data_IF_965091121229
#
_entry.id   IF_965091121229
#
_cell.length_a   1.000
_cell.length_b   1.000
_cell.length_c   1.000
_cell.angle_alpha   90.00
_cell.angle_beta   90.00
_cell.angle_gamma   90.00
#
_symmetry.space_group_name_H-M   'P 1'
#
loop_
_entity.id
_entity.type
_entity.pdbx_description
1 polymer ?
#
# COMPACT_ATOMS: atom_id res chain seq x y z
N UNK A 1 4.31 7.56 2.83
CA UNK A 1 3.54 6.63 1.43
C UNK A 1 2.32 7.19 1.31
N UNK A 2 2.24 7.12 -0.08
CA UNK A 2 1.38 7.99 -0.60
C UNK A 2 0.18 7.23 -0.65
N UNK A 3 -1.00 6.80 -0.50
CA UNK A 3 -2.08 6.71 -0.91
C UNK A 3 -2.77 7.02 -1.75
N UNK A 4 -3.43 5.93 -2.65
CA UNK A 4 -4.37 6.24 -3.99
C UNK A 4 -5.99 5.95 -3.49
N UNK A 5 -6.58 6.90 -3.60
CA UNK A 5 -8.22 6.58 -3.43
C UNK A 5 -8.80 6.74 -4.73
N UNK A 6 -9.42 5.40 -4.77
CA UNK A 6 -10.27 5.47 -5.91
C UNK A 6 -11.98 5.82 -5.73
N UNK A 7 -12.59 6.56 -6.56
CA UNK A 7 -14.25 6.47 -6.26
C UNK A 7 -14.84 6.86 -7.49
N UNK A 8 -15.92 5.84 -7.43
CA UNK A 8 -17.02 5.65 -8.73
C UNK A 8 -18.55 6.20 -7.83
N UNK A 9 -19.62 5.91 -8.70
CA UNK A 9 -20.80 5.63 -7.91
C UNK A 9 -21.35 5.17 -6.57
N UNK A 10 -19.97 3.88 -6.56
CA UNK A 10 -20.14 2.75 -5.45
C UNK A 10 -19.65 3.05 -3.91
N UNK A 11 -19.11 4.22 -4.49
CA UNK A 11 -17.93 4.63 -3.23
C UNK A 11 -16.66 5.25 -3.47
N UNK A 12 -15.88 4.85 -2.32
CA UNK A 12 -14.66 5.04 -2.65
C UNK A 12 -13.86 4.06 -2.04
N UNK A 13 -12.36 3.83 -2.76
CA UNK A 13 -11.89 2.79 -1.04
C UNK A 13 -10.45 2.77 -2.24
N UNK A 14 -9.09 2.47 -1.21
CA UNK A 14 -7.67 2.34 -1.58
C UNK A 14 -7.73 1.55 -2.90
N UNK A 15 -7.26 2.19 -3.57
CA UNK A 15 -7.06 1.51 -4.64
C UNK A 15 -5.11 0.84 -5.25
N UNK A 16 -4.45 1.84 -4.10
CA UNK A 16 -2.46 1.47 -4.22
C UNK A 16 -2.16 2.26 -2.63
N UNK A 17 -1.31 1.69 -2.41
CA UNK A 17 -0.40 2.23 -1.59
C UNK A 17 1.02 2.30 -2.00
N UNK A 18 1.88 3.25 -2.18
CA UNK A 18 3.11 3.46 -2.62
C UNK A 18 3.82 3.83 -1.48
N UNK A 19 5.53 3.47 -1.05
CA UNK A 19 6.58 3.82 -0.53
C UNK A 19 7.19 5.12 -1.85
N UNK A 20 7.25 5.82 -1.30
CA UNK A 20 8.25 7.20 -2.37
C UNK A 20 10.06 5.99 -1.81
N UNK A 21 10.75 6.32 -2.35
CA UNK A 21 12.14 5.79 -1.79
C UNK A 21 13.34 6.65 -2.35
N UNK A 22 12.83 7.44 -3.37
CA UNK A 22 13.57 8.47 -3.49
C UNK A 22 12.88 9.70 -5.23
N UNK A 23 13.04 10.81 -5.36
CA UNK A 23 13.29 11.37 -6.06
C UNK A 23 14.06 12.27 -6.69
N UNK A 24 14.34 12.20 -8.32
CA UNK A 24 15.30 13.00 -9.37
C UNK A 24 14.73 14.00 -9.78
N UNK A 25 15.13 15.05 -9.96
CA UNK A 25 14.16 16.33 -10.20
C UNK A 25 12.53 15.74 -10.78
N UNK A 26 11.97 15.33 -11.97
CA UNK A 26 10.69 15.00 -12.08
C UNK A 26 10.32 13.64 -11.77
N UNK A 27 11.25 13.18 -11.14
CA UNK A 27 10.92 11.72 -11.40
C UNK A 27 10.60 11.12 -10.19
N UNK A 28 9.49 10.38 -9.43
CA UNK A 28 9.43 9.93 -7.92
C UNK A 28 9.72 8.14 -8.43
N UNK A 29 10.81 7.80 -7.24
CA UNK A 29 10.76 6.27 -7.43
C UNK A 29 10.15 5.78 -6.38
N UNK A 30 8.96 4.65 -6.97
CA UNK A 30 8.40 4.05 -5.58
C UNK A 30 8.02 2.83 -5.67
N UNK A 31 7.95 2.15 -4.73
CA UNK A 31 7.77 0.78 -4.50
C UNK A 31 5.95 0.74 -4.29
N UNK A 32 5.00 -0.35 -4.96
CA UNK A 32 4.10 -0.23 -4.81
C UNK A 32 3.71 -1.45 -4.27
N UNK A 33 3.75 -0.83 -2.40
CA UNK A 33 3.67 -2.11 -1.45
C UNK A 33 2.05 -2.97 -1.87
N UNK A 34 1.14 -1.54 -2.03
CA UNK A 34 -0.58 -2.64 -2.22
C UNK A 34 -1.04 -2.05 -3.84
N UNK A 35 -1.07 -2.96 -4.75
CA UNK A 35 -1.76 -2.62 -6.01
C UNK A 35 -3.11 -2.71 -6.23
N UNK A 36 -3.28 -2.38 -6.82
CA UNK A 36 -5.40 -2.75 -7.75
C UNK A 36 -5.46 -4.43 -7.89
N UNK A 37 -6.17 -5.01 -6.89
CA UNK A 37 -6.65 -5.86 -7.76
C UNK A 37 -7.78 -6.10 -8.76
N UNK A 38 -8.20 -7.45 -9.33
CA UNK A 38 -9.14 -7.49 -9.86
C UNK A 38 -10.25 -6.76 -9.63
N UNK A 39 -10.99 -6.19 -8.51
CA UNK A 39 -12.00 -5.15 -8.40
C UNK A 39 -11.47 -3.48 -8.01
N UNK A 40 -10.38 -3.49 -8.45
CA UNK A 40 -9.51 -2.34 -8.26
C UNK A 40 -9.38 -1.76 -6.45
N UNK A 41 -9.69 -3.21 -5.89
CA UNK A 41 -9.29 -2.78 -4.18
C UNK A 41 -7.81 -2.68 -4.44
N UNK A 42 -7.27 -2.19 -3.02
CA UNK A 42 -6.01 -2.40 -2.93
C UNK A 42 -5.40 -4.21 -2.46
N UNK A 43 -4.92 -4.60 -3.19
CA UNK A 43 -4.01 -5.64 -2.53
C UNK A 43 -3.08 -6.15 -2.34
N UNK A 44 -2.34 -6.96 -1.53
CA UNK A 44 -0.46 -6.74 -1.33
C UNK A 44 0.37 -6.89 -2.88
N UNK A 45 1.33 -6.46 -2.76
CA UNK A 45 1.95 -5.70 -4.36
C UNK A 45 3.51 -6.61 -4.05
N UNK A 46 4.13 -5.70 -3.40
CA UNK A 46 5.53 -6.29 -2.96
C UNK A 46 5.32 -6.78 -1.33
N UNK A 47 6.36 -7.17 -1.03
CA UNK A 47 7.05 -7.69 0.54
C UNK A 47 7.00 -6.04 0.84
N UNK A 48 6.89 -5.75 2.64
CA UNK A 48 7.27 -4.24 3.06
C UNK A 48 8.51 -4.46 3.32
N UNK A 49 9.50 -3.44 3.09
CA UNK A 49 11.03 -3.36 3.22
C UNK A 49 10.78 -3.42 5.25
N UNK A 50 11.80 -4.03 5.67
CA UNK A 50 12.62 -4.03 6.76
C UNK A 50 12.58 -3.06 7.49
N UNK A 51 13.15 -1.75 6.84
CA UNK A 51 13.46 -0.95 7.57
C UNK A 51 11.75 0.07 7.97
N UNK A 52 10.58 -0.18 6.82
CA UNK A 52 9.86 0.49 6.95
C UNK A 52 8.90 0.16 8.01
N UNK A 53 8.92 -1.78 8.08
CA UNK A 53 8.30 -2.90 8.69
C UNK A 53 8.76 -2.25 10.00
N UNK A 54 9.94 -2.19 10.62
CA UNK A 54 10.25 -1.83 11.82
C UNK A 54 9.76 -0.73 12.51
N UNK A 55 9.55 0.97 11.36
CA UNK A 55 9.23 2.12 11.67
C UNK A 55 7.73 1.54 11.91
N UNK A 56 6.75 0.97 11.06
CA UNK A 56 5.64 0.36 10.92
C UNK A 56 4.53 0.02 12.47
N UNK A 57 5.52 -1.13 12.33
CA UNK A 57 5.61 -2.28 14.02
C UNK A 57 5.66 -1.51 15.16
N UNK A 58 6.49 -0.34 15.39
CA UNK A 58 6.54 0.45 16.17
C UNK A 58 5.35 1.49 16.49
N UNK A 59 4.99 1.45 16.14
CA UNK A 59 3.29 2.50 15.75
C UNK A 59 2.23 1.34 15.84
N UNK A 60 2.35 0.52 16.16
CA UNK A 60 1.32 -1.14 15.96
C UNK A 60 0.58 -1.65 14.94
N UNK A 61 1.34 -1.27 13.77
CA UNK A 61 1.21 -1.88 12.43
C UNK A 61 1.71 -3.63 12.40
N UNK A 62 0.79 -4.62 12.54
CA UNK A 62 1.30 -5.91 12.43
C UNK A 62 1.66 -6.62 10.86
N UNK A 63 3.04 -6.86 10.45
CA UNK A 63 3.23 -7.10 9.57
C UNK A 63 1.99 -8.68 8.92
N UNK A 64 1.77 -9.39 9.84
CA UNK A 64 0.83 -10.74 9.52
C UNK A 64 -0.38 -9.98 8.49
N UNK A 65 -0.55 -8.72 8.94
CA UNK A 65 -2.00 -8.55 8.01
C UNK A 65 -1.41 -8.17 6.87
N UNK A 66 -0.24 -7.72 6.27
CA UNK A 66 0.27 -7.59 5.36
C UNK A 66 -0.20 -8.54 4.14
N UNK A 67 -0.03 -10.03 4.58
CA UNK A 67 -0.16 -10.93 3.98
C UNK A 67 -1.92 -11.69 3.81
N UNK A 68 -2.03 -11.10 4.08
CA UNK A 68 -3.52 -11.58 3.97
C UNK A 68 -4.33 -10.77 3.11
N UNK A 69 -3.96 -12.09 1.69
CA UNK A 69 -4.65 -11.66 -0.25
C UNK A 69 -6.27 -10.95 0.10
N UNK A 70 -6.90 -11.86 1.04
CA UNK A 70 -8.38 -11.82 1.16
C UNK A 70 -8.93 -10.46 1.92
N UNK A 71 -7.59 -9.28 2.16
CA UNK A 71 -8.21 -8.27 3.04
C UNK A 71 -8.08 -7.87 4.08
N UNK A 72 -7.33 -6.84 4.77
CA UNK A 72 -6.73 -6.89 5.97
C UNK A 72 -8.34 -5.86 6.95
N UNK A 73 -8.97 -5.52 5.74
CA UNK A 73 -10.31 -4.65 6.92
C UNK A 73 -11.13 -5.32 6.82
N UNK A 74 -11.63 -7.11 6.34
CA UNK A 74 -12.35 -7.67 6.92
C UNK A 74 -12.04 -8.01 8.14
#
# INVERSE_FOLDING_TARGET
LVVYISKSSEGRWVSSVRQVVGADGSTVVTNELFRPGHDGRAVPGVPVPHDLAAVLSSHGWDSMMHERREGWWQ
#
